data_IF_600360632405
#
_entry.id   IF_600360632405
#
_cell.length_a   1.000
_cell.length_b   1.000
_cell.length_c   1.000
_cell.angle_alpha   90.00
_cell.angle_beta   90.00
_cell.angle_gamma   90.00
#
_symmetry.space_group_name_H-M   'P 1'
#
loop_
_entity.id
_entity.type
_entity.pdbx_description
1 polymer ?
#
# COMPACT_ATOMS: atom_id res chain seq x y z
N UNK A 1 -5.71 -24.49 -17.21
CA UNK A 1 -5.22 -22.86 -18.12
C UNK A 1 -3.95 -22.53 -18.07
N UNK A 2 -3.16 -22.45 -19.09
CA UNK A 2 -2.19 -22.16 -19.34
C UNK A 2 -2.03 -20.34 -19.24
N UNK A 3 -1.27 -20.28 -17.63
CA UNK A 3 -1.03 -18.08 -17.48
C UNK A 3 -0.22 -18.03 -18.92
N UNK A 4 -1.29 -17.10 -19.12
CA UNK A 4 -0.69 -15.84 -20.41
C UNK A 4 0.52 -15.48 -20.20
N UNK A 5 1.66 -15.92 -21.11
CA UNK A 5 2.89 -15.26 -21.16
C UNK A 5 2.77 -13.82 -20.68
N UNK A 6 3.03 -13.52 -19.62
CA UNK A 6 3.12 -11.83 -19.53
C UNK A 6 4.60 -11.44 -20.35
N UNK A 7 4.20 -10.45 -21.02
CA UNK A 7 5.44 -9.88 -21.60
C UNK A 7 5.98 -9.17 -20.52
N UNK A 8 7.04 -9.37 -19.50
CA UNK A 8 7.76 -8.24 -18.74
C UNK A 8 8.25 -6.91 -19.29
N UNK A 9 8.56 -7.14 -20.46
CA UNK A 9 9.07 -6.06 -20.89
C UNK A 9 8.16 -4.75 -21.64
N UNK A 10 6.82 -4.80 -21.54
CA UNK A 10 6.04 -3.97 -21.64
C UNK A 10 5.64 -2.96 -20.70
N UNK A 11 6.10 -3.30 -19.40
CA UNK A 11 6.41 -1.68 -18.48
C UNK A 11 7.31 -2.36 -17.22
N UNK A 12 8.25 -1.61 -17.52
CA UNK A 12 9.34 -1.23 -16.59
C UNK A 12 10.00 0.51 -16.34
N UNK A 13 9.13 1.04 -15.77
CA UNK A 13 9.31 2.70 -15.61
C UNK A 13 11.00 2.42 -14.94
N UNK A 14 11.09 1.90 -14.35
CA UNK A 14 12.52 1.57 -13.38
C UNK A 14 13.24 0.31 -14.33
N UNK A 15 14.68 0.33 -14.48
CA UNK A 15 14.95 -0.23 -14.92
C UNK A 15 15.48 -1.64 -14.51
N UNK A 16 15.19 -2.87 -15.26
CA UNK A 16 15.77 -4.07 -14.94
C UNK A 16 16.60 -4.48 -13.56
N UNK A 17 17.68 -3.83 -13.70
CA UNK A 17 18.82 -3.60 -12.67
C UNK A 17 18.39 -2.17 -11.83
N UNK A 18 17.38 -2.19 -11.70
CA UNK A 18 16.92 -1.36 -9.81
C UNK A 18 17.44 0.37 -10.77
N UNK A 19 17.33 1.20 -9.60
CA UNK A 19 17.55 2.53 -9.30
C UNK A 19 18.82 2.57 -10.15
N UNK A 20 19.03 4.01 -10.75
CA UNK A 20 20.46 4.39 -10.97
C UNK A 20 21.40 4.45 -10.11
N UNK A 21 22.34 3.84 -9.95
CA UNK A 21 23.42 3.88 -8.91
C UNK A 21 23.74 5.95 -9.37
N UNK A 22 23.48 6.65 -8.49
CA UNK A 22 23.67 8.19 -8.11
C UNK A 22 24.06 7.96 -6.70
N UNK A 23 24.98 9.13 -6.55
CA UNK A 23 25.64 9.67 -5.30
C UNK A 23 24.46 10.61 -4.59
N UNK A 24 23.97 10.16 -3.38
CA UNK A 24 23.08 10.87 -2.45
C UNK A 24 23.03 12.41 -2.27
N UNK A 25 24.11 12.82 -2.63
CA UNK A 25 24.51 14.36 -2.57
C UNK A 25 24.35 14.90 -3.94
N UNK A 26 24.52 14.24 -5.43
CA UNK A 26 24.11 15.05 -6.12
C UNK A 26 23.01 15.36 -6.54
N UNK A 27 22.85 16.45 -7.45
CA UNK A 27 21.33 16.89 -7.99
C UNK A 27 20.74 16.07 -8.56
N UNK A 28 21.73 14.95 -9.57
CA UNK A 28 20.70 13.89 -10.93
C UNK A 28 20.02 12.70 -9.71
N UNK A 29 20.47 12.57 -8.44
CA UNK A 29 19.93 11.89 -7.50
C UNK A 29 18.35 12.66 -6.39
N UNK A 30 18.46 13.78 -6.64
CA UNK A 30 17.65 14.69 -5.78
C UNK A 30 16.65 14.71 -6.71
N UNK A 31 16.99 14.53 -8.03
CA UNK A 31 15.83 15.58 -9.45
C UNK A 31 15.12 14.04 -9.20
N UNK A 32 16.23 13.00 -9.43
CA UNK A 32 15.54 11.37 -9.69
C UNK A 32 14.28 10.93 -8.86
N UNK A 33 14.70 11.48 -7.58
CA UNK A 33 13.75 11.33 -6.74
C UNK A 33 12.40 11.97 -6.47
N UNK A 34 12.66 13.09 -6.31
CA UNK A 34 11.61 13.90 -7.10
C UNK A 34 10.75 13.54 -7.84
N UNK A 35 11.57 12.47 -9.09
CA UNK A 35 10.37 12.04 -10.15
C UNK A 35 9.66 11.14 -9.70
N UNK A 36 10.57 10.43 -9.35
CA UNK A 36 9.61 9.12 -8.39
C UNK A 36 8.86 9.31 -7.69
N UNK A 37 8.75 10.15 -6.50
CA UNK A 37 8.04 10.78 -5.80
C UNK A 37 6.64 11.35 -6.35
N UNK A 38 6.94 12.06 -7.46
CA UNK A 38 5.60 12.11 -8.46
C UNK A 38 4.73 11.68 -8.83
N UNK A 39 5.77 10.47 -9.34
CA UNK A 39 5.55 9.14 -10.00
C UNK A 39 4.35 8.02 -8.70
N UNK A 40 4.94 8.53 -7.66
CA UNK A 40 3.90 7.32 -6.67
C UNK A 40 2.68 8.52 -6.25
N UNK A 41 2.91 9.82 -6.25
CA UNK A 41 1.46 10.41 -5.97
C UNK A 41 0.75 10.71 -7.03
N UNK A 42 1.17 11.10 -8.26
CA UNK A 42 -0.10 11.68 -9.51
C UNK A 42 0.12 10.67 -10.60
N UNK A 43 1.44 9.60 -10.37
CA UNK A 43 0.90 8.39 -11.70
C UNK A 43 1.80 8.96 -12.83
N UNK A 44 2.28 7.39 -13.73
CA UNK A 44 2.61 7.60 -14.64
C UNK A 44 2.78 7.35 -15.74
N UNK A 45 2.10 8.27 -17.01
CA UNK A 45 1.66 7.97 -18.18
C UNK A 45 3.02 7.29 -19.24
N UNK A 46 3.25 5.84 -19.56
CA UNK A 46 4.27 5.42 -20.34
C UNK A 46 4.56 5.76 -21.93
N UNK A 47 5.02 5.29 -22.61
CA UNK A 47 4.70 5.69 -23.79
C UNK A 47 3.81 4.99 -24.52
N UNK A 48 2.64 5.27 -25.17
CA UNK A 48 1.86 4.03 -25.95
C UNK A 48 1.24 3.14 -25.10
N UNK A 49 1.44 3.73 -23.96
CA UNK A 49 -0.36 3.15 -23.04
C UNK A 49 -1.06 4.36 -22.03
N UNK A 50 -1.60 3.44 -21.65
CA UNK A 50 -2.64 4.34 -20.86
C UNK A 50 -2.05 4.31 -19.46
N UNK A 51 -2.29 6.35 -18.82
CA UNK A 51 -1.64 6.43 -17.42
C UNK A 51 -2.08 5.54 -16.23
N UNK A 52 -1.23 4.96 -15.46
CA UNK A 52 -1.57 4.21 -14.53
C UNK A 52 -1.56 5.26 -13.21
N UNK A 53 -2.25 4.95 -12.04
CA UNK A 53 -2.71 5.85 -11.03
C UNK A 53 -1.05 5.80 -10.17
N UNK A 54 -1.07 6.48 -9.52
CA UNK A 54 0.34 6.71 -8.57
C UNK A 54 0.16 5.79 -7.58
N UNK A 55 -0.87 5.22 -7.04
CA UNK A 55 -0.92 3.88 -6.10
C UNK A 55 -0.58 2.67 -6.78
N UNK A 56 -0.99 2.29 -8.32
CA UNK A 56 -0.39 1.00 -8.90
C UNK A 56 1.30 1.24 -9.00
N UNK A 57 1.15 2.29 -9.69
CA UNK A 57 3.31 2.96 -9.92
C UNK A 57 3.76 2.47 -8.89
N UNK A 58 3.25 2.58 -7.18
CA UNK A 58 3.92 2.73 -6.28
C UNK A 58 4.02 0.90 -5.90
N UNK A 59 2.92 0.53 -6.17
CA UNK A 59 2.77 -1.22 -6.11
C UNK A 59 3.86 -2.04 -7.24
N UNK A 60 3.86 -1.63 -8.17
CA UNK A 60 4.51 -2.13 -9.09
C UNK A 60 6.34 -1.98 -8.90
N UNK A 61 6.93 -0.61 -8.64
CA UNK A 61 7.94 -0.60 -8.37
C UNK A 61 8.34 -0.23 -7.09
N UNK A 62 7.78 -0.41 -6.11
CA UNK A 62 8.19 -0.13 -4.64
C UNK A 62 7.91 -1.05 -3.70
N UNK A 63 6.63 -1.10 -4.15
CA UNK A 63 6.06 -2.31 -2.92
C UNK A 63 6.26 -3.30 -3.60
N UNK A 64 7.14 -4.37 -1.79
CA UNK A 64 7.14 -5.72 -2.34
C UNK A 64 6.28 -7.30 -1.63
N UNK A 65 5.86 -7.91 -2.27
CA UNK A 65 4.88 -8.80 -2.08
C UNK A 65 5.95 -9.69 -1.76
N UNK A 66 5.28 -11.40 -0.89
CA UNK A 66 6.26 -12.59 -0.99
C UNK A 66 5.49 -13.28 -1.91
N UNK A 67 6.57 -13.76 -2.95
CA UNK A 67 5.84 -14.49 -4.14
C UNK A 67 7.39 -15.32 -4.57
N UNK A 68 7.21 -16.26 -5.65
CA UNK A 68 8.28 -17.21 -6.29
C UNK A 68 8.70 -16.06 -7.50
N UNK A 69 10.35 -16.02 -7.51
CA UNK A 69 10.71 -15.60 -8.27
C UNK A 69 10.75 -16.45 -9.45
N UNK A 70 9.89 -17.22 -9.73
CA UNK A 70 9.64 -18.13 -11.42
C UNK A 70 11.00 -19.45 -11.09
N UNK A 71 11.49 -19.59 -10.32
CA UNK A 71 12.35 -20.53 -10.42
C UNK A 71 11.91 -21.80 -9.84
N UNK A 72 12.13 -23.57 -10.15
CA UNK A 72 11.13 -24.23 -9.83
C UNK A 72 11.90 -24.35 -8.27
N UNK A 73 10.99 -24.43 -7.46
CA UNK A 73 11.50 -25.19 -5.91
C UNK A 73 12.27 -24.23 -5.26
N UNK A 74 11.91 -22.29 -6.30
CA UNK A 74 12.85 -21.28 -4.76
C UNK A 74 12.04 -21.46 -3.60
N UNK A 75 12.47 -20.96 -2.82
CA UNK A 75 11.70 -20.24 -1.80
C UNK A 75 10.87 -19.21 -1.60
N UNK A 76 10.26 -19.00 -0.72
CA UNK A 76 8.94 -17.14 -1.18
C UNK A 76 9.86 -16.13 -0.64
N UNK A 77 10.49 -15.28 -1.62
CA UNK A 77 11.10 -14.07 -1.30
C UNK A 77 10.54 -12.52 -1.86
N UNK A 78 10.57 -11.71 -0.92
CA UNK A 78 10.27 -10.54 -1.74
C UNK A 78 10.75 -10.26 -3.03
N UNK A 79 9.58 -10.17 -3.50
CA UNK A 79 9.32 -9.02 -5.00
C UNK A 79 8.53 -8.13 -5.37
N UNK A 80 9.17 -8.16 -6.18
CA UNK A 80 7.99 -6.54 -7.31
C UNK A 80 7.02 -7.08 -7.69
N UNK A 81 6.08 -6.64 -7.56
CA UNK A 81 4.23 -7.13 -8.70
C UNK A 81 4.62 -7.24 -9.68
N UNK A 82 4.41 -8.03 -10.88
CA UNK A 82 4.08 -8.11 -12.12
C UNK A 82 2.91 -7.31 -12.87
N UNK A 83 3.03 -5.90 -13.91
CA UNK A 83 1.66 -6.19 -14.14
C UNK A 83 0.86 -6.65 -14.71
N UNK A 84 0.11 -6.81 -14.37
CA UNK A 84 -1.37 -7.88 -14.73
C UNK A 84 -2.49 -6.54 -15.24
N UNK A 85 -3.32 -6.54 -16.56
CA UNK A 85 -4.57 -5.55 -17.28
C UNK A 85 -5.24 -6.03 -15.83
N UNK A 86 -5.44 -6.87 -15.41
CA UNK A 86 -6.92 -6.71 -14.18
C UNK A 86 -6.63 -5.73 -12.95
N UNK A 87 -5.11 -5.92 -12.37
CA UNK A 87 -4.61 -5.06 -11.73
C UNK A 87 -4.86 -3.53 -12.06
N UNK A 88 -4.20 -3.26 -13.13
CA UNK A 88 -4.44 -1.54 -13.81
C UNK A 88 -6.32 -0.97 -13.45
N UNK A 89 -6.44 -2.17 -14.12
CA UNK A 89 -8.25 -2.25 -14.11
C UNK A 89 -8.49 -2.01 -12.39
N UNK A 90 -8.08 -2.55 -11.97
CA UNK A 90 -8.71 -2.68 -9.96
C UNK A 90 -8.25 -1.37 -9.64
N UNK A 91 -6.43 -1.09 -9.70
CA UNK A 91 -6.19 0.21 -9.56
C UNK A 91 -7.29 1.59 -10.06
N UNK A 92 -7.47 1.56 -11.04
CA UNK A 92 -8.23 2.59 -12.36
C UNK A 92 -9.73 2.69 -11.86
N UNK A 93 -10.40 1.32 -11.32
CA UNK A 93 -11.54 1.46 -10.84
C UNK A 93 -11.91 2.44 -9.33
N UNK A 94 -10.37 1.78 -8.24
CA UNK A 94 -10.46 2.38 -7.13
C UNK A 94 -10.48 4.12 -7.45
N UNK A 95 -9.64 4.66 -7.96
CA UNK A 95 -9.33 5.57 -8.10
C UNK A 95 -10.89 6.84 -9.05
N UNK A 96 -11.16 6.01 -10.12
CA UNK A 96 -12.98 6.50 -9.97
C UNK A 96 -13.85 6.39 -8.96
N UNK A 97 -13.81 5.43 -8.48
CA UNK A 97 -14.72 5.39 -7.13
C UNK A 97 -14.19 6.34 -5.55
N UNK A 98 -12.65 7.16 -5.84
CA UNK A 98 -12.58 7.69 -4.93
C UNK A 98 -13.21 9.24 -5.63
N UNK A 99 -13.06 9.55 -7.23
CA UNK A 99 -13.41 10.91 -7.39
C UNK A 99 -14.70 11.23 -7.04
N UNK A 100 -15.63 10.25 -7.26
CA UNK A 100 -16.89 10.01 -7.53
C UNK A 100 -17.59 10.21 -6.17
N UNK A 101 -17.18 9.92 -5.21
CA UNK A 101 -17.28 9.60 -2.94
C UNK A 101 -18.14 8.45 -3.01
N UNK A 102 -17.57 7.25 -3.54
CA UNK A 102 -18.14 5.92 -3.36
C UNK A 102 -16.99 4.74 -3.14
N UNK A 103 -17.95 3.74 -2.69
CA UNK A 103 -17.22 2.57 -2.01
C UNK A 103 -16.94 1.83 -3.21
N UNK A 104 -15.81 0.84 -3.37
CA UNK A 104 -15.79 0.12 -4.23
C UNK A 104 -15.96 -1.49 -3.69
N UNK A 105 -16.92 -2.45 -4.34
CA UNK A 105 -16.70 -3.63 -3.73
C UNK A 105 -16.22 -4.81 -4.94
N UNK A 106 -15.09 -5.61 -4.33
CA UNK A 106 -14.94 -6.16 -5.18
C UNK A 106 -15.38 -7.82 -4.67
N UNK A 107 -15.77 -8.47 -5.97
CA UNK A 107 -15.85 -10.11 -6.32
C UNK A 107 -15.25 -10.81 -6.75
N UNK A 108 -14.44 -11.52 -6.00
CA UNK A 108 -13.18 -12.28 -6.44
C UNK A 108 -12.95 -13.33 -6.38
N UNK A 109 -12.28 -14.35 -7.32
CA UNK A 109 -12.05 -15.84 -7.18
C UNK A 109 -10.50 -16.03 -6.40
N UNK A 110 -10.15 -16.91 -5.72
CA UNK A 110 -9.08 -17.19 -4.54
C UNK A 110 -7.77 -17.19 -5.26
N UNK A 111 -6.39 -17.01 -4.95
CA UNK A 111 -5.30 -16.79 -5.21
C UNK A 111 -5.34 -15.67 -6.50
N UNK A 112 -6.01 -14.67 -6.63
CA UNK A 112 -5.79 -13.59 -7.50
C UNK A 112 -4.82 -12.48 -7.44
N UNK A 113 -4.39 -12.46 -6.01
CA UNK A 113 -3.68 -11.41 -5.15
C UNK A 113 -4.22 -10.41 -4.65
N UNK A 114 -5.59 -10.18 -4.59
CA UNK A 114 -5.98 -8.67 -4.31
C UNK A 114 -5.68 -8.49 -3.00
N UNK A 115 -5.60 -9.21 -2.06
CA UNK A 115 -4.64 -8.37 -0.46
C UNK A 115 -3.61 -8.15 -0.98
N UNK A 116 -2.55 -8.38 -1.53
CA UNK A 116 -1.48 -7.51 -1.88
C UNK A 116 -1.71 -6.36 -2.65
N UNK A 117 -2.59 -6.23 -3.40
CA UNK A 117 -3.30 -4.89 -3.86
C UNK A 117 -3.78 -3.66 -2.71
N UNK A 118 -4.76 -4.37 -1.81
CA UNK A 118 -5.06 -3.85 -1.10
C UNK A 118 -3.86 -3.13 0.37
N UNK A 119 -3.17 -4.50 0.62
CA UNK A 119 -2.32 -3.90 1.06
C UNK A 119 -0.93 -2.74 0.57
N UNK A 120 -1.07 -3.19 -0.61
CA UNK A 120 0.00 -2.10 -1.50
C UNK A 120 -1.12 -0.32 -1.36
N UNK A 121 -2.24 -0.33 -1.72
CA UNK A 121 -2.99 0.82 -1.15
C UNK A 121 -2.87 1.40 -0.15
N UNK A 122 -2.67 0.69 1.14
CA UNK A 122 -2.40 1.03 2.38
C UNK A 122 -1.43 1.69 2.82
N UNK A 123 -0.59 0.93 2.03
CA UNK A 123 0.81 0.95 2.31
C UNK A 123 1.60 2.15 1.65
N UNK A 124 0.37 2.77 0.50
CA UNK A 124 0.26 3.78 -0.26
C UNK A 124 0.06 5.14 0.66
N UNK A 125 -1.11 5.07 0.97
CA UNK A 125 -1.71 6.08 1.66
C UNK A 125 -0.67 6.62 3.33
N UNK A 126 -0.38 5.18 4.00
CA UNK A 126 0.79 5.47 4.92
C UNK A 126 1.95 6.38 4.65
N UNK A 127 2.67 6.17 3.31
CA UNK A 127 3.81 6.26 2.94
C UNK A 127 3.87 7.94 2.37
N UNK A 128 2.75 8.38 1.73
CA UNK A 128 2.99 9.63 1.18
C UNK A 128 2.06 10.74 1.52
N UNK A 129 1.40 10.25 2.48
CA UNK A 129 0.50 11.56 2.78
C UNK A 129 0.49 11.42 4.45
N UNK A 130 1.01 12.35 5.16
CA UNK A 130 1.39 13.23 6.38
C UNK A 130 -0.01 13.03 7.40
N UNK A 131 0.13 12.79 8.07
CA UNK A 131 -1.32 12.92 9.30
C UNK A 131 -2.48 11.93 8.68
N UNK A 132 -1.73 10.94 8.12
CA UNK A 132 -3.03 10.33 7.06
C UNK A 132 -3.33 8.96 8.28
N UNK A 133 -4.40 8.75 8.16
CA UNK A 133 -5.52 7.37 9.19
C UNK A 133 -5.45 7.09 8.37
N UNK A 134 -5.23 5.55 7.81
CA UNK A 134 -6.23 4.41 7.19
C UNK A 134 -6.53 2.96 7.79
N UNK A 135 -7.39 2.30 7.68
CA UNK A 135 -8.18 1.30 8.34
C UNK A 135 -8.06 0.09 7.70
N UNK A 136 -7.46 -1.21 8.32
CA UNK A 136 -8.10 -2.35 8.19
C UNK A 136 -8.84 -2.72 9.06
N UNK A 137 -9.94 -3.54 8.87
CA UNK A 137 -11.01 -4.74 9.04
C UNK A 137 -11.00 -5.72 8.33
N UNK A 138 -11.40 -6.47 9.33
CA UNK A 138 -11.74 -8.19 9.10
C UNK A 138 -12.42 -9.12 9.91
N UNK A 139 -13.12 -9.69 9.52
CA UNK A 139 -14.17 -10.49 10.37
C UNK A 139 -13.61 -11.08 11.62
N UNK A 140 -12.16 -11.82 11.23
CA UNK A 140 -11.61 -12.76 12.27
C UNK A 140 -10.66 -12.19 12.35
N UNK A 141 -9.77 -12.12 13.87
CA UNK A 141 -8.73 -11.85 14.25
C UNK A 141 -7.46 -12.66 13.58
N UNK A 142 -7.16 -13.73 13.02
CA UNK A 142 -6.56 -14.32 12.02
C UNK A 142 -6.37 -13.49 10.81
N UNK A 143 -7.14 -13.25 9.85
CA UNK A 143 -7.41 -12.58 9.24
C UNK A 143 -6.93 -10.99 8.94
N UNK A 144 -7.42 -10.60 9.90
CA UNK A 144 -7.11 -9.04 10.18
C UNK A 144 -4.86 -9.03 10.64
N UNK A 145 -4.71 -10.19 11.24
CA UNK A 145 -3.11 -9.84 11.39
C UNK A 145 -2.60 -10.51 10.44
N UNK A 146 -2.92 -11.73 9.43
CA UNK A 146 -2.43 -11.76 8.72
C UNK A 146 -2.20 -10.97 7.37
N UNK A 147 -3.30 -10.04 7.45
CA UNK A 147 -3.32 -8.90 6.18
C UNK A 147 -2.74 -7.56 6.80
N UNK A 148 -2.05 -7.21 8.22
CA UNK A 148 -1.58 -6.48 8.70
C UNK A 148 -0.13 -6.85 8.59
N UNK A 149 0.21 -7.86 8.93
CA UNK A 149 1.79 -8.46 8.63
C UNK A 149 2.27 -8.51 7.33
N UNK A 150 1.63 -9.00 6.43
CA UNK A 150 1.49 -8.47 5.21
C UNK A 150 2.18 -7.66 4.69
N UNK A 151 0.88 -5.82 5.08
CA UNK A 151 1.37 -4.93 4.90
C UNK A 151 2.59 -4.27 5.53
N UNK A 152 2.58 -4.28 6.35
CA UNK A 152 4.38 -4.59 7.15
C UNK A 152 5.19 -4.69 6.53
N UNK A 153 5.06 -6.52 5.84
CA UNK A 153 6.22 -6.88 5.24
C UNK A 153 6.52 -6.05 4.02
N UNK A 154 5.43 -5.78 3.21
CA UNK A 154 5.53 -4.71 1.87
C UNK A 154 6.56 -3.24 2.46
N UNK A 155 5.68 -2.93 3.19
CA UNK A 155 6.84 -1.62 4.18
C UNK A 155 8.21 -1.94 4.49
N UNK A 156 8.32 -2.84 5.13
CA UNK A 156 9.68 -2.90 5.59
C UNK A 156 10.64 -3.40 4.45
N UNK A 157 9.96 -3.79 3.19
CA UNK A 157 10.61 -4.20 1.80
C UNK A 157 11.03 -2.64 0.65
N UNK A 158 10.36 -1.12 1.50
CA UNK A 158 10.88 -0.42 0.73
C UNK A 158 12.21 0.47 0.80
N UNK A 159 12.31 1.38 -0.25
CA UNK A 159 13.53 1.60 -0.27
C UNK A 159 13.60 3.25 0.24
N UNK A 160 14.97 2.97 1.03
CA UNK A 160 14.92 3.95 2.11
C UNK A 160 14.93 5.11 2.21
N UNK A 161 14.66 5.95 0.61
CA UNK A 161 13.88 7.24 0.45
C UNK A 161 12.06 7.28 1.02
N UNK A 162 11.45 6.32 1.01
CA UNK A 162 10.42 6.07 1.12
C UNK A 162 9.90 5.22 2.76
N UNK A 163 11.09 5.10 2.95
CA UNK A 163 11.08 4.54 4.18
C UNK A 163 10.64 5.23 5.89
N UNK A 164 9.69 5.55 6.38
CA UNK A 164 9.64 6.55 6.88
C UNK A 164 10.13 5.47 8.92
N UNK A 165 10.68 6.52 9.92
CA UNK A 165 10.69 5.89 10.99
C UNK A 165 9.46 5.40 11.57
N UNK A 166 9.58 4.69 12.31
CA UNK A 166 8.39 4.04 13.18
C UNK A 166 8.34 4.04 14.73
N UNK A 167 7.24 5.28 15.30
CA UNK A 167 7.01 5.67 16.15
C UNK A 167 6.40 4.43 17.06
N UNK A 168 5.60 3.95 16.77
CA UNK A 168 4.36 2.53 17.49
C UNK A 168 4.07 2.05 16.24
N UNK A 169 4.76 0.50 16.93
CA UNK A 169 4.21 -0.69 16.52
C UNK A 169 3.72 -1.95 17.33
N UNK A 170 2.62 -1.90 17.31
CA UNK A 170 1.79 -2.67 18.47
C UNK A 170 0.59 -3.39 17.95
N UNK A 171 0.26 -4.35 18.35
CA UNK A 171 -0.68 -4.88 17.65
C UNK A 171 -2.31 -4.05 17.36
N UNK A 172 -2.22 -4.36 16.25
CA UNK A 172 -3.18 -3.30 15.18
C UNK A 172 -2.62 -1.98 15.12
N UNK A 173 -2.00 -1.57 15.40
CA UNK A 173 -1.79 -0.08 14.88
C UNK A 173 0.20 0.00 14.87
N UNK A 174 0.47 0.43 13.37
CA UNK A 174 1.58 1.36 13.31
C UNK A 174 1.83 2.47 13.04
N UNK A 175 2.26 3.33 13.51
CA UNK A 175 2.21 5.04 13.14
C UNK A 175 3.95 5.17 12.99
N UNK A 176 4.06 5.93 11.75
CA UNK A 176 5.26 6.61 11.58
C UNK A 176 6.14 7.66 12.27
N UNK A 177 6.91 8.17 12.50
CA UNK A 177 7.14 9.39 12.62
C UNK A 177 8.37 8.99 14.01
N UNK A 178 9.31 9.81 14.17
CA UNK A 178 10.11 9.85 15.41
C UNK A 178 10.14 10.76 17.04
N UNK A 179 10.81 10.89 18.42
CA UNK A 179 10.59 11.79 18.73
C UNK A 179 11.94 12.74 19.29
N UNK A 180 11.75 13.51 18.72
CA UNK A 180 13.19 14.82 18.79
C UNK A 180 12.40 15.52 19.95
N UNK A 181 13.60 16.34 20.33
CA UNK A 181 13.61 17.81 21.50
C UNK A 181 13.81 18.96 19.97
N UNK A 182 12.59 19.90 20.40
CA UNK A 182 12.70 21.41 20.28
C UNK A 182 13.84 21.85 20.89
N UNK A 183 14.00 23.36 19.98
CA UNK A 183 14.54 24.25 20.12
C UNK A 183 14.88 24.76 22.14
N UNK A 184 13.29 24.15 22.84
CA UNK A 184 12.97 24.55 24.17
C UNK A 184 13.50 23.19 24.79
N UNK A 185 13.95 22.28 24.32
CA UNK A 185 14.39 20.91 25.18
C UNK A 185 13.17 20.55 25.34
N UNK A 186 11.99 20.25 25.19
CA UNK A 186 10.87 19.66 25.44
C UNK A 186 10.90 18.68 23.72
N UNK A 187 10.26 17.52 24.62
CA UNK A 187 10.07 16.16 23.51
C UNK A 187 8.73 16.90 22.80
N UNK A 188 8.86 16.45 21.54
CA UNK A 188 7.97 16.88 20.46
C UNK A 188 7.60 15.84 19.23
N UNK A 189 6.76 15.38 18.27
CA UNK A 189 7.04 14.62 17.61
C UNK A 189 6.85 14.54 16.26
N UNK A 190 8.06 14.45 15.32
CA UNK A 190 8.48 14.69 14.17
C UNK A 190 8.16 13.60 13.18
N UNK A 191 8.49 13.67 12.14
CA UNK A 191 8.20 12.64 10.88
C UNK A 191 6.38 13.01 10.60
N UNK A 192 6.21 12.19 9.62
CA UNK A 192 4.55 11.86 8.58
C UNK A 192 3.47 11.82 10.00
N UNK A 193 3.86 10.95 11.18
CA UNK A 193 2.65 10.65 11.59
C UNK A 193 1.59 10.02 11.23
N UNK A 194 1.38 9.52 9.86
CA UNK A 194 0.44 8.63 9.66
C UNK A 194 0.33 7.34 10.19
N UNK A 195 -0.76 6.82 10.21
CA UNK A 195 -1.54 5.43 11.01
C UNK A 195 -2.19 4.53 10.35
N UNK A 196 -1.97 3.17 9.94
CA UNK A 196 -2.21 1.94 9.86
C UNK A 196 -3.42 1.75 11.16
N UNK A 197 -4.53 1.56 11.50
CA UNK A 197 -5.22 0.66 12.64
C UNK A 197 -6.07 -0.28 11.66
N UNK A 198 -5.45 -1.26 12.14
CA UNK A 198 -5.73 -3.00 12.09
C UNK A 198 -7.22 -3.08 13.35
N UNK A 199 -8.10 -3.94 12.77
CA UNK A 199 -9.16 -4.20 13.92
C UNK A 199 -10.09 -5.59 13.36
N UNK A 200 -10.53 -6.27 14.40
CA UNK A 200 -11.81 -7.26 14.23
C UNK A 200 -12.72 -6.08 14.07
N UNK A 201 -13.99 -6.98 13.36
CA UNK A 201 -15.26 -6.31 13.22
C UNK A 201 -16.49 -7.11 14.14
N UNK A 202 -15.71 -7.69 14.98
CA UNK A 202 -17.02 -8.50 16.15
C UNK A 202 -17.75 -7.41 17.07
N UNK A 203 -17.08 -5.81 16.95
CA UNK A 203 -18.02 -4.96 17.18
C UNK A 203 -18.18 -3.63 16.21
N UNK A 204 -19.24 -3.41 15.37
CA UNK A 204 -19.20 -2.77 14.29
C UNK A 204 -18.61 -1.40 14.83
N UNK A 205 -18.93 -0.89 15.92
CA UNK A 205 -18.44 0.76 16.35
C UNK A 205 -16.70 0.42 16.42
N UNK A 206 -15.75 -0.57 15.99
CA UNK A 206 -14.48 -0.52 16.50
C UNK A 206 -13.73 0.34 15.76
N UNK A 207 -14.17 1.27 15.02
CA UNK A 207 -13.92 2.56 14.17
C UNK A 207 -14.59 3.70 14.50
N UNK A 208 -15.75 3.56 14.74
CA UNK A 208 -16.48 5.23 15.67
C UNK A 208 -15.33 6.28 16.08
N UNK A 209 -15.32 7.27 15.35
CA UNK A 209 -14.52 8.11 16.08
C UNK A 209 -12.93 7.89 15.17
N UNK A 210 -13.21 7.49 14.90
CA UNK A 210 -11.28 7.39 13.66
C UNK A 210 -11.98 8.21 12.36
N UNK A 211 -11.25 9.21 12.07
CA UNK A 211 -11.29 9.77 10.77
C UNK A 211 -10.05 9.11 9.85
N UNK A 212 -10.39 7.81 9.03
CA UNK A 212 -9.67 7.47 7.90
C UNK A 212 -9.91 7.89 7.00
N UNK A 213 -8.94 7.78 6.29
CA UNK A 213 -8.88 8.31 4.77
C UNK A 213 -9.35 7.18 3.78
N UNK A 214 -8.76 5.99 4.27
CA UNK A 214 -9.17 4.79 3.16
C UNK A 214 -9.30 3.84 4.22
N UNK A 215 -10.91 3.13 4.01
CA UNK A 215 -11.08 1.73 4.55
C UNK A 215 -10.65 0.57 3.90
N UNK A 216 -10.23 -0.74 4.31
CA UNK A 216 -10.56 -1.51 3.45
C UNK A 216 -10.98 -2.82 4.36
N UNK A 217 -12.24 -3.20 3.74
CA UNK A 217 -12.79 -4.22 4.32
C UNK A 217 -11.77 -5.97 3.94
N UNK A 218 -11.50 -7.12 4.55
CA UNK A 218 -10.72 -7.55 3.81
C UNK A 218 -11.50 -9.00 4.16
N UNK A 219 -11.86 -10.01 3.16
CA UNK A 219 -12.89 -11.09 2.99
C UNK A 219 -14.17 -10.42 3.84
N UNK A 220 -15.25 -9.06 3.32
CA UNK A 220 -15.96 -8.69 4.19
C UNK A 220 -17.18 -9.63 3.90
N UNK A 221 -17.05 -10.94 2.92
CA UNK A 221 -18.44 -12.13 2.94
C UNK A 221 -18.69 -12.43 4.24
N UNK A 222 -17.29 -12.81 5.35
CA UNK A 222 -17.23 -13.22 6.36
C UNK A 222 -18.07 -12.37 7.84
N UNK A 223 -18.26 -11.12 7.72
CA UNK A 223 -18.32 -10.12 8.59
C UNK A 223 -20.01 -10.62 9.04
N UNK A 224 -20.45 -10.83 10.31
CA UNK A 224 -21.38 -11.06 10.70
C UNK A 224 -22.28 -9.75 10.21
N UNK A 225 -21.96 -8.56 10.58
CA UNK A 225 -23.06 -7.21 10.89
C UNK A 225 -22.10 -6.45 9.81
N UNK A 226 -21.77 -6.67 8.10
CA UNK A 226 -21.00 -5.53 7.42
C UNK A 226 -21.65 -4.59 7.21
N UNK A 227 -23.27 -4.73 7.06
CA UNK A 227 -23.82 -2.98 6.98
C UNK A 227 -23.57 -2.23 8.49
N UNK A 228 -23.68 -2.70 9.16
CA UNK A 228 -23.37 -1.51 10.09
C UNK A 228 -22.32 -1.44 10.39
N UNK A 229 -21.28 -2.19 9.91
CA UNK A 229 -19.58 -2.13 10.21
C UNK A 229 -19.21 -0.96 9.21
N UNK A 230 -20.08 -1.27 7.80
CA UNK A 230 -19.66 -0.08 6.54
C UNK A 230 -20.38 1.39 6.99
N UNK A 231 -21.71 1.64 7.75
CA UNK A 231 -22.56 2.47 7.93
C UNK A 231 -21.58 3.32 9.59
N UNK A 232 -20.79 2.60 10.00
CA UNK A 232 -20.22 2.89 11.28
C UNK A 232 -18.92 4.16 10.86
N UNK A 233 -18.32 3.61 9.80
CA UNK A 233 -16.89 3.94 8.76
C UNK A 233 -16.87 4.60 8.38
N UNK A 234 -18.32 5.60 7.93
CA UNK A 234 -18.35 6.93 7.23
C UNK A 234 -18.35 8.04 8.03
#
# INVERSE_FOLDING_TARGET
MARAKQDPQRYRPVPNNGHPDLSPDSVAYQEYWEQELDRCINGFKPKGMKKISGKYYFYLNYYKILGNDGTAGSRKTLISPWYRQMDHEYFDTFEQCKKDGTGMIVIKARDKGFSYMNSGMIAHEYTFFPFNDVGIAAGLQATADAFFDKTKKGLNGLHSNFKHSVLKDTDGILRSGYKQKNKDGKWEIGGYQSTIICRTMDNPEVFKGERVSLMVFEEAGEFKHLKNAYMSSK
#
